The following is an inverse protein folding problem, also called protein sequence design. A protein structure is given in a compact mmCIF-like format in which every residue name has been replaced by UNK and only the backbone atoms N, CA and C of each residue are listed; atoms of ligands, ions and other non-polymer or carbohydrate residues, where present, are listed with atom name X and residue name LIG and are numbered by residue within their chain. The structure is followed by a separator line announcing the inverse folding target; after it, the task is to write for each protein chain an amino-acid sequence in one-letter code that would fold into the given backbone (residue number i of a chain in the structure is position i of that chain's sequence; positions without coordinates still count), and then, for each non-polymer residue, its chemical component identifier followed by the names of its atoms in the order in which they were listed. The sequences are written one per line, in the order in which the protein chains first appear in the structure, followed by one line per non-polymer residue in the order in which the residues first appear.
data_IF_931336628639
#
_entry.id   IF_931336628639
#
_cell.length_a   1.000
_cell.length_b   1.000
_cell.length_c   1.000
_cell.angle_alpha   90.00
_cell.angle_beta   90.00
_cell.angle_gamma   90.00
#
_symmetry.space_group_name_H-M   'P 1'
#
loop_
_entity.id
_entity.type
_entity.pdbx_description
1 polymer ?
#
# COMPACT_ATOMS: atom_id res chain seq x y z
N UNK A 1 15.84 12.92 11.10
CA UNK A 1 14.80 11.48 10.33
C UNK A 1 14.91 11.75 8.86
N UNK A 2 15.51 10.53 8.59
CA UNK A 2 15.29 9.79 7.28
C UNK A 2 14.61 9.95 6.49
N UNK A 3 14.49 10.66 5.98
CA UNK A 3 13.55 11.28 4.51
C UNK A 3 13.31 9.55 3.62
N UNK A 4 12.53 9.05 4.86
CA UNK A 4 11.73 7.52 3.79
C UNK A 4 10.84 8.39 2.57
N UNK A 5 11.52 8.47 1.62
CA UNK A 5 10.65 8.95 0.22
C UNK A 5 9.03 8.44 0.96
N UNK A 6 8.42 9.38 0.56
CA UNK A 6 6.87 8.53 0.94
C UNK A 6 6.72 7.65 -0.47
N UNK A 7 6.49 6.34 -0.54
CA UNK A 7 6.57 5.20 -1.07
C UNK A 7 5.05 5.85 -2.26
N UNK A 8 5.37 5.87 -3.68
CA UNK A 8 4.00 6.13 -5.00
C UNK A 8 2.92 5.39 -4.37
N UNK A 9 1.84 5.97 -3.66
CA UNK A 9 0.56 5.15 -3.66
C UNK A 9 -0.03 4.93 -5.17
N UNK A 10 -0.18 3.60 -5.24
CA UNK A 10 -1.08 3.32 -6.56
C UNK A 10 -2.44 3.37 -6.80
N UNK A 11 -3.43 3.76 -7.14
CA UNK A 11 -4.81 3.77 -7.03
C UNK A 11 -5.40 2.98 -6.60
N UNK A 12 -4.75 1.62 -6.84
CA UNK A 12 -5.49 0.06 -6.17
C UNK A 12 -4.90 0.06 -4.38
N UNK A 13 -4.20 0.87 -4.24
CA UNK A 13 -3.74 0.64 -2.77
C UNK A 13 -4.63 1.22 -2.03
N UNK A 14 -5.27 2.09 -2.29
CA UNK A 14 -6.36 2.52 -1.69
C UNK A 14 -8.13 1.40 -1.86
N UNK A 15 -8.04 1.10 -3.18
CA UNK A 15 -9.09 -0.15 -3.09
C UNK A 15 -8.34 -1.09 -2.03
N UNK A 16 -7.58 -1.65 -2.22
CA UNK A 16 -7.15 -2.74 -0.86
C UNK A 16 -6.72 -1.92 0.82
N UNK A 17 -7.03 -0.73 0.62
CA UNK A 17 -7.16 -0.29 2.11
C UNK A 17 -8.19 -0.04 2.51
N UNK A 18 -9.60 -0.32 1.30
CA UNK A 18 -10.78 -0.07 1.82
C UNK A 18 -11.10 -1.39 2.66
N UNK A 19 -10.97 -2.79 1.76
CA UNK A 19 -10.93 -3.76 2.40
C UNK A 19 -10.64 -4.31 3.69
N UNK A 20 -9.06 -4.08 3.69
CA UNK A 20 -8.70 -4.00 5.36
C UNK A 20 -9.26 -3.59 6.23
N UNK A 21 -9.80 -1.98 5.97
CA UNK A 21 -10.48 -1.25 7.21
C UNK A 21 -12.00 -1.65 7.21
N UNK A 22 -12.54 -2.70 6.29
CA UNK A 22 -14.25 -2.50 6.09
C UNK A 22 -14.72 -1.25 5.77
N UNK A 23 -14.22 -0.74 4.71
CA UNK A 23 -14.95 0.89 4.28
C UNK A 23 -14.97 0.99 2.94
N UNK A 24 -15.17 2.03 2.04
CA UNK A 24 -15.38 2.40 0.80
C UNK A 24 -13.52 2.80 1.02
N UNK A 25 -13.06 2.84 -0.21
CA UNK A 25 -11.94 3.26 -0.66
C UNK A 25 -11.80 4.47 -0.24
N UNK A 26 -12.95 5.42 -1.45
CA UNK A 26 -12.96 6.79 -0.49
C UNK A 26 -12.82 7.18 1.04
N UNK A 27 -13.33 6.06 1.74
CA UNK A 27 -13.41 6.30 3.14
C UNK A 27 -11.80 6.13 3.34
N UNK A 28 -11.58 5.39 3.47
CA UNK A 28 -9.95 4.54 3.55
C UNK A 28 -8.76 5.68 3.00
N UNK A 29 -8.86 6.48 2.04
CA UNK A 29 -8.67 7.51 1.52
C UNK A 29 -8.45 8.27 2.20
N UNK A 30 -9.80 8.91 2.72
CA UNK A 30 -9.76 10.44 3.70
C UNK A 30 -9.28 9.47 5.28
N UNK A 31 -8.75 8.71 5.41
CA UNK A 31 -8.36 8.35 6.73
C UNK A 31 -7.27 8.44 6.29
N UNK A 32 -6.57 7.93 5.59
CA UNK A 32 -5.26 7.75 5.07
C UNK A 32 -4.41 8.73 5.20
N UNK A 33 -5.42 10.36 4.47
CA UNK A 33 -4.85 11.49 4.03
C UNK A 33 -4.65 12.37 5.42
N UNK A 34 -5.96 11.98 6.43
CA UNK A 34 -5.73 12.65 7.97
C UNK A 34 -4.83 11.77 8.96
N UNK A 35 -4.00 10.97 8.26
CA UNK A 35 -2.91 10.49 9.31
C UNK A 35 -3.71 9.76 10.29
N UNK A 36 -4.63 8.86 10.01
CA UNK A 36 -5.18 8.17 11.30
C UNK A 36 -4.54 6.77 11.10
N UNK A 37 -4.07 6.87 12.49
CA UNK A 37 -2.87 5.79 12.73
C UNK A 37 -3.06 4.13 11.85
N UNK A 38 -4.02 3.29 12.33
CA UNK A 38 -4.50 2.68 11.04
C UNK A 38 -4.62 2.65 9.66
N UNK A 39 -5.10 3.31 9.39
CA UNK A 39 -5.08 3.82 7.82
C UNK A 39 -3.09 3.69 7.09
N UNK A 40 -3.27 4.29 7.68
CA UNK A 40 -1.26 4.60 7.63
C UNK A 40 -1.01 3.50 7.91
N UNK A 41 -0.67 2.55 9.14
CA UNK A 41 0.06 0.88 9.09
C UNK A 41 -0.67 0.59 7.97
N UNK A 42 -2.07 -0.27 7.43
CA UNK A 42 -2.41 -0.59 6.63
C UNK A 42 -1.66 -0.41 5.46
N UNK A 43 -1.83 1.04 4.65
CA UNK A 43 -1.22 1.18 3.99
C UNK A 43 0.46 0.99 3.58
N UNK A 44 0.87 1.20 4.66
CA UNK A 44 2.32 0.58 5.08
C UNK A 44 2.33 -0.48 4.91
N UNK A 45 1.81 -1.33 5.11
CA UNK A 45 1.78 -2.97 4.77
C UNK A 45 1.90 -3.63 3.46
N UNK A 46 0.68 -2.29 2.87
CA UNK A 46 0.05 -2.96 1.49
C UNK A 46 1.22 -2.89 0.57
N UNK A 47 1.65 -1.35 1.05
CA UNK A 47 3.34 -1.14 -0.15
C UNK A 47 4.44 -2.23 -0.24
N UNK A 48 4.51 -2.57 0.97
CA UNK A 48 5.69 -3.43 1.47
C UNK A 48 5.33 -4.83 0.84
N UNK A 49 4.01 -5.48 1.10
CA UNK A 49 3.96 -6.71 0.59
C UNK A 49 3.38 -6.42 -1.23
N UNK A 50 3.11 -5.37 -1.33
CA UNK A 50 3.04 -5.25 -3.37
C UNK A 50 4.72 -5.01 -3.93
N UNK A 51 5.11 -4.50 -3.31
CA UNK A 51 6.96 -4.62 -3.62
C UNK A 51 7.48 -5.80 -3.66
N UNK A 52 7.16 -6.35 -2.33
CA UNK A 52 7.95 -7.87 -2.03
C UNK A 52 7.29 -8.77 -2.67
N UNK A 53 5.90 -8.90 -3.41
CA UNK A 53 5.22 -9.68 -4.52
C UNK A 53 5.90 -9.72 -5.58
N UNK A 54 6.37 -8.39 -6.07
CA UNK A 54 6.37 -8.46 -7.59
C UNK A 54 7.69 -8.52 -8.09
N UNK A 55 8.52 -8.22 -6.53
CA UNK A 55 10.07 -8.34 -6.88
C UNK A 55 9.70 -10.06 -6.87
N UNK A 56 9.54 -10.77 -6.19
CA UNK A 56 9.73 -12.20 -5.99
C UNK A 56 8.90 -12.92 -7.62
N UNK A 57 7.82 -12.54 -7.95
CA UNK A 57 7.21 -12.50 -9.35
C UNK A 57 8.49 -12.38 -10.58
N UNK A 58 8.87 -11.10 -10.49
CA UNK A 58 10.14 -11.18 -11.54
C UNK A 58 11.00 -11.72 -11.47
N UNK A 59 11.26 -12.62 -10.03
CA UNK A 59 13.05 -13.27 -9.78
C UNK A 59 12.66 -14.96 -10.23
N UNK A 60 11.32 -14.96 -10.44
CA UNK A 60 10.60 -16.48 -10.77
C UNK A 60 10.28 -16.41 -12.13
N UNK A 61 10.48 -15.12 -13.13
CA UNK A 61 10.55 -15.59 -14.32
C UNK A 61 11.84 -15.64 -14.95
N UNK A 62 11.84 -17.15 -16.27
CA UNK A 62 12.61 -17.01 -16.72
C UNK A 62 13.51 -15.77 -17.36
N UNK A 63 14.96 -15.31 -17.48
CA UNK A 63 15.45 -14.99 -18.09
C UNK A 63 15.47 -15.54 -19.75
N UNK A 64 14.82 -14.79 -20.49
CA UNK A 64 15.04 -14.89 -21.73
C UNK A 64 16.56 -15.02 -22.10
#
# INVERSE_FOLDING_TARGET
MENTEKEKINYGDYQLLGELLCVSSDAARKRYKRNEKKAVRAMYLIQENRKRFIQNYRKSLPID
#
